data_IF_141095895951
#
_entry.id   IF_141095895951
#
_cell.length_a   1.000
_cell.length_b   1.000
_cell.length_c   1.000
_cell.angle_alpha   90.00
_cell.angle_beta   90.00
_cell.angle_gamma   90.00
#
_symmetry.space_group_name_H-M   'P 1'
#
loop_
_entity.id
_entity.type
_entity.pdbx_description
1 polymer ?
#
# COMPACT_ATOMS: atom_id res chain seq x y z
N UNK A 1 11.93 5.30 12.74
CA UNK A 1 10.85 6.65 12.78
C UNK A 1 9.03 5.67 13.33
N UNK A 2 9.05 6.11 14.46
CA UNK A 2 7.76 6.31 15.10
C UNK A 2 6.42 7.46 14.63
N UNK A 3 5.82 6.19 13.81
CA UNK A 3 4.91 6.80 13.24
C UNK A 3 3.76 7.25 14.33
N UNK A 4 2.89 7.94 14.10
CA UNK A 4 1.62 8.30 15.22
C UNK A 4 0.68 7.36 15.40
N UNK A 5 0.56 6.61 14.00
CA UNK A 5 -0.45 5.37 14.17
C UNK A 5 -0.42 4.14 14.34
N UNK A 6 0.73 3.74 14.03
CA UNK A 6 1.41 2.08 15.29
C UNK A 6 1.44 2.26 16.50
N UNK A 7 2.01 3.88 16.92
CA UNK A 7 2.22 3.80 18.24
C UNK A 7 0.78 3.26 19.42
N UNK A 8 -0.17 3.43 18.92
CA UNK A 8 -1.01 2.87 19.92
C UNK A 8 -0.93 1.14 19.86
N UNK A 9 -0.19 0.54 18.73
CA UNK A 9 -0.22 -0.84 18.96
C UNK A 9 0.89 -1.08 19.43
N UNK A 10 2.04 -0.46 19.38
CA UNK A 10 3.55 -0.83 20.05
C UNK A 10 3.42 -0.57 21.57
N UNK A 11 2.49 0.44 21.88
CA UNK A 11 2.24 0.58 23.10
C UNK A 11 1.82 -0.42 23.75
N UNK A 12 0.35 -0.77 23.26
CA UNK A 12 -0.03 -1.96 23.56
C UNK A 12 0.65 -2.88 24.14
N UNK A 13 1.61 -3.18 22.80
CA UNK A 13 2.72 -4.34 23.14
C UNK A 13 3.54 -3.83 24.55
N UNK A 14 3.84 -2.77 24.32
CA UNK A 14 4.70 -2.45 25.73
C UNK A 14 4.01 -2.86 27.05
N UNK A 15 2.66 -2.58 27.24
CA UNK A 15 1.58 -2.48 28.39
C UNK A 15 1.56 -3.82 28.69
N UNK A 16 1.53 -4.73 27.57
CA UNK A 16 1.36 -6.09 27.59
C UNK A 16 2.61 -6.90 28.09
N UNK A 17 3.95 -6.40 28.25
CA UNK A 17 5.67 -6.70 28.47
C UNK A 17 5.85 -7.33 27.04
N UNK A 18 5.40 -7.58 25.90
CA UNK A 18 5.85 -7.76 24.99
C UNK A 18 7.24 -7.70 24.12
N UNK A 19 8.18 -8.35 24.18
CA UNK A 19 9.79 -7.74 23.44
C UNK A 19 9.18 -7.42 22.12
N UNK A 20 10.25 -6.26 22.12
CA UNK A 20 9.43 -5.14 20.41
C UNK A 20 9.55 -6.02 19.06
N UNK A 21 10.68 -7.44 18.81
CA UNK A 21 10.63 -8.07 18.06
C UNK A 21 9.42 -8.66 17.86
N UNK A 22 8.59 -9.31 18.19
CA UNK A 22 7.60 -9.78 18.87
C UNK A 22 5.97 -8.63 18.04
N UNK A 23 6.07 -7.70 18.72
CA UNK A 23 5.23 -6.82 18.56
C UNK A 23 5.50 -6.72 17.59
N UNK A 24 6.50 -6.09 16.29
CA UNK A 24 6.50 -5.72 15.33
C UNK A 24 6.21 -7.18 14.12
N UNK A 25 6.38 -8.08 14.38
CA UNK A 25 5.78 -9.03 13.73
C UNK A 25 4.36 -9.67 13.65
N UNK A 26 3.96 -8.95 14.84
CA UNK A 26 2.29 -8.95 15.16
C UNK A 26 1.60 -8.03 14.41
N UNK A 27 2.16 -6.83 14.05
CA UNK A 27 1.94 -6.07 13.55
C UNK A 27 2.17 -6.02 11.88
N UNK A 28 2.95 -6.87 11.38
CA UNK A 28 3.16 -7.52 10.18
C UNK A 28 2.22 -8.17 9.71
N UNK A 29 1.65 -9.11 10.50
CA UNK A 29 0.79 -9.89 10.36
C UNK A 29 -0.90 -9.42 10.52
N UNK A 30 -0.89 -8.52 10.77
CA UNK A 30 -2.50 -7.57 11.09
C UNK A 30 -2.44 -7.24 9.82
N UNK A 31 -1.17 -6.41 9.29
CA UNK A 31 -1.09 -5.52 8.20
C UNK A 31 -1.56 -6.55 6.99
N UNK A 32 -0.94 -7.97 6.78
CA UNK A 32 -1.54 -8.94 5.75
C UNK A 32 -2.85 -9.00 5.99
N UNK A 33 -3.08 -9.76 7.72
CA UNK A 33 -4.64 -10.08 7.48
C UNK A 33 -5.72 -9.30 7.04
N UNK A 34 -5.55 -7.54 7.21
CA UNK A 34 -6.23 -6.63 7.15
C UNK A 34 -6.45 -6.96 5.32
N UNK A 35 -5.20 -6.66 5.00
CA UNK A 35 -5.33 -6.37 3.50
C UNK A 35 -5.51 -7.60 2.56
N UNK A 36 -5.66 -8.77 3.36
CA UNK A 36 -6.07 -10.32 2.60
C UNK A 36 -7.70 -10.23 2.74
N UNK A 37 -8.09 -10.23 4.03
CA UNK A 37 -9.78 -9.99 4.38
C UNK A 37 -10.49 -8.97 2.95
N UNK A 38 -9.56 -7.74 2.93
CA UNK A 38 -9.51 -6.31 2.31
C UNK A 38 -10.37 -6.84 0.43
N UNK A 39 -9.46 -7.56 0.12
CA UNK A 39 -8.99 -8.35 -0.90
C UNK A 39 -10.65 -8.87 -1.09
N UNK A 40 -10.23 -9.93 -0.29
CA UNK A 40 -11.51 -11.37 -0.29
C UNK A 40 -13.03 -10.48 -0.03
N UNK A 41 -13.07 -9.83 0.44
CA UNK A 41 -14.40 -8.62 0.32
C UNK A 41 -14.83 -7.99 -0.52
N UNK A 42 -13.96 -7.57 -1.38
CA UNK A 42 -13.74 -6.66 -2.76
C UNK A 42 -14.11 -7.53 -3.68
N UNK A 43 -13.19 -8.48 -3.37
CA UNK A 43 -13.67 -9.80 -5.11
C UNK A 43 -14.95 -10.07 -4.91
N UNK A 44 -15.40 -10.86 -3.52
CA UNK A 44 -16.86 -11.03 -3.44
C UNK A 44 -18.20 -10.06 -3.32
N UNK A 45 -17.52 -8.43 -3.09
CA UNK A 45 -18.99 -7.88 -3.77
C UNK A 45 -18.54 -7.29 -5.14
N UNK A 46 -17.58 -7.36 -5.81
CA UNK A 46 -17.66 -7.34 -7.46
C UNK A 46 -17.57 -8.67 -8.24
N UNK A 47 -18.19 -9.41 -7.29
CA UNK A 47 -19.11 -11.07 -7.84
C UNK A 47 -17.44 -11.42 -8.90
N UNK A 48 -16.59 -11.20 -8.12
CA UNK A 48 -15.34 -11.84 -9.36
C UNK A 48 -14.95 -13.43 -8.23
N UNK A 49 -14.47 -14.17 -9.01
CA UNK A 49 -13.85 -15.54 -8.95
C UNK A 49 -15.01 -16.29 -7.69
N UNK A 50 -14.56 -17.66 -7.26
CA UNK A 50 -14.66 -18.12 -6.66
C UNK A 50 -13.92 -18.59 -4.90
N UNK A 51 -14.52 -18.47 -3.82
CA UNK A 51 -13.78 -18.62 -2.59
C UNK A 51 -12.04 -19.11 -3.01
N UNK A 52 -11.86 -20.14 -3.54
CA UNK A 52 -10.29 -20.51 -3.81
C UNK A 52 -9.71 -19.73 -4.43
N UNK A 53 -10.14 -18.99 -5.93
CA UNK A 53 -9.24 -18.49 -6.75
C UNK A 53 -9.47 -16.71 -5.94
N UNK A 54 -10.06 -16.30 -4.89
CA UNK A 54 -10.52 -15.56 -4.12
C UNK A 54 -9.46 -15.66 -3.32
N UNK A 55 -8.44 -16.36 -2.60
CA UNK A 55 -7.55 -16.27 -1.79
C UNK A 55 -6.20 -16.76 -2.35
N UNK A 56 -6.24 -17.07 -3.72
CA UNK A 56 -4.62 -16.81 -4.55
C UNK A 56 -4.89 -15.47 -5.08
N UNK A 57 -5.19 -14.70 -5.49
CA UNK A 57 -5.95 -13.15 -5.66
C UNK A 57 -5.32 -12.35 -4.60
N UNK A 58 -5.70 -12.15 -3.31
CA UNK A 58 -5.48 -11.83 -1.93
C UNK A 58 -4.37 -11.69 -1.69
N UNK A 59 -3.71 -13.62 -2.04
CA UNK A 59 -2.36 -13.62 -1.86
C UNK A 59 -1.23 -12.24 -2.50
N UNK A 60 -1.72 -12.55 -4.16
CA UNK A 60 -1.12 -11.86 -4.92
C UNK A 60 -1.01 -10.36 -4.94
N UNK A 61 -2.46 -9.94 -3.93
CA UNK A 61 -2.65 -8.80 -3.33
C UNK A 61 -1.39 -8.16 -2.06
N UNK A 62 -1.30 -9.07 -1.15
CA UNK A 62 -1.01 -8.53 0.07
C UNK A 62 0.72 -8.89 0.11
N UNK A 63 1.19 -10.07 -0.36
CA UNK A 63 2.28 -10.89 -0.81
C UNK A 63 3.50 -10.23 -1.96
N UNK A 64 2.24 -9.34 -2.43
CA UNK A 64 2.86 -8.12 -4.06
C UNK A 64 4.62 -7.72 -3.65
N UNK A 65 5.49 -7.86 -5.30
CA UNK A 65 6.25 -7.28 -4.95
C UNK A 65 7.03 -6.12 -4.34
N UNK A 66 5.97 -4.99 -4.51
CA UNK A 66 5.61 -4.09 -3.44
C UNK A 66 5.66 -4.16 -2.27
N UNK A 67 5.04 -5.14 -1.20
CA UNK A 67 4.87 -5.16 0.16
C UNK A 67 6.10 -6.07 0.58
N UNK A 68 6.85 -7.32 -0.47
CA UNK A 68 7.24 -8.02 -0.18
C UNK A 68 8.92 -6.91 0.82
N UNK A 69 9.04 -6.04 -0.17
CA UNK A 69 9.79 -4.51 -0.82
C UNK A 69 10.00 -3.61 0.31
N UNK A 70 9.01 -3.51 1.23
CA UNK A 70 9.12 -2.44 1.84
C UNK A 70 8.04 -3.21 3.42
N UNK A 71 7.36 -4.20 3.93
CA UNK A 71 7.09 -4.82 4.95
C UNK A 71 8.19 -4.72 5.94
N UNK A 72 8.95 -5.22 5.78
CA UNK A 72 10.14 -5.53 6.33
C UNK A 72 11.05 -3.70 7.20
N UNK A 73 11.56 -3.15 6.55
CA UNK A 73 11.71 -1.85 6.23
C UNK A 73 11.20 -0.71 6.87
N UNK A 74 10.10 -0.34 6.26
CA UNK A 74 8.81 0.91 6.46
C UNK A 74 7.49 0.19 6.66
N UNK A 75 7.08 -0.43 7.40
CA UNK A 75 5.96 -1.36 7.40
C UNK A 75 4.63 -0.31 7.65
N UNK A 76 4.94 0.46 8.17
CA UNK A 76 4.08 1.72 8.12
C UNK A 76 3.44 2.22 6.89
N UNK A 77 3.99 2.22 5.83
CA UNK A 77 3.96 2.68 4.43
C UNK A 77 3.34 1.75 3.65
N UNK A 78 3.11 0.43 4.28
CA UNK A 78 2.08 -1.14 4.10
C UNK A 78 0.72 -0.75 4.14
N UNK A 79 0.40 0.19 5.39
CA UNK A 79 -0.74 0.54 6.10
C UNK A 79 -1.65 1.21 4.96
N UNK A 80 -2.06 2.25 4.44
CA UNK A 80 -2.57 2.58 3.43
C UNK A 80 -2.80 1.47 2.25
N UNK A 81 -1.64 0.87 1.92
CA UNK A 81 -1.84 -0.26 0.44
C UNK A 81 -2.87 -0.90 1.56
N UNK A 82 -2.87 -1.62 2.62
CA UNK A 82 -3.66 -2.46 3.13
C UNK A 82 -4.78 -2.35 3.16
N UNK A 83 -5.37 -1.28 3.19
CA UNK A 83 -6.51 -0.08 3.60
C UNK A 83 -7.41 0.08 2.28
N UNK A 84 -6.19 0.28 1.18
CA UNK A 84 -6.98 0.97 0.32
C UNK A 84 -8.61 -0.54 -0.53
N UNK A 85 -8.11 -1.76 -0.16
CA UNK A 85 -9.57 -2.37 -0.21
C UNK A 85 -10.65 -1.98 0.40
N UNK A 86 -10.56 -2.03 1.66
CA UNK A 86 -11.60 -1.02 3.02
C UNK A 86 -12.23 0.48 2.47
N UNK A 87 -11.60 1.41 1.70
CA UNK A 87 -11.88 2.36 1.44
C UNK A 87 -12.93 2.14 0.45
N UNK A 88 -12.35 1.04 -0.71
CA UNK A 88 -13.03 1.17 -1.92
C UNK A 88 -14.67 0.13 -1.38
N UNK A 89 -14.40 -1.17 -1.23
CA UNK A 89 -15.80 -2.05 -0.75
C UNK A 89 -16.89 -0.78 -0.34
N UNK A 90 -16.86 0.01 0.53
CA UNK A 90 -17.52 0.51 0.88
C UNK A 90 -18.58 1.79 -0.43
N UNK A 91 -17.61 2.31 -1.05
CA UNK A 91 -18.19 2.75 -2.36
C UNK A 91 -18.82 2.10 -3.41
N UNK A 92 -18.18 0.68 -3.63
CA UNK A 92 -18.66 -0.27 -4.87
C UNK A 92 -20.29 -0.44 -4.05
N UNK A 93 -20.46 -0.54 -2.70
CA UNK A 93 -21.56 -1.41 -2.03
C UNK A 93 -22.87 -0.04 -2.12
N UNK A 94 -22.47 1.00 -2.17
CA UNK A 94 -22.98 2.66 -2.23
C UNK A 94 -23.62 2.58 -3.37
N UNK A 95 -22.96 2.72 -4.49
CA UNK A 95 -22.96 2.91 -6.06
C UNK A 95 -23.24 2.05 -6.98
N UNK A 96 -23.03 0.43 -6.80
CA UNK A 96 -23.47 -0.42 -7.57
C UNK A 96 -24.81 -1.09 -7.24
N UNK A 97 -25.25 -1.05 -6.01
CA UNK A 97 -26.53 -0.97 -5.43
C UNK A 97 -26.75 -2.13 -5.18
N UNK A 98 -25.94 -3.33 -4.83
CA UNK A 98 -25.31 -4.74 -4.76
C UNK A 98 -25.36 -4.71 -3.37
N UNK A 99 -26.41 -4.29 -2.68
CA UNK A 99 -26.65 -4.85 -1.54
C UNK A 99 -26.86 -6.08 -0.69
N UNK A 100 -26.38 -7.33 -0.27
CA UNK A 100 -26.24 -8.43 -0.02
C UNK A 100 -27.66 -8.45 1.01
N UNK A 101 -28.63 -7.89 0.37
CA UNK A 101 -29.87 -8.34 0.36
C UNK A 101 -30.61 -8.13 -0.41
N UNK A 102 -31.51 -9.55 -0.55
CA UNK A 102 -32.38 -9.62 -1.93
C UNK A 102 -33.79 -8.91 -1.83
N UNK A 103 -33.59 -7.52 -1.79
CA UNK A 103 -34.64 -7.03 -2.05
C UNK A 103 -34.58 -5.97 -3.55
N UNK A 104 -35.40 -5.53 -4.66
CA UNK A 104 -35.78 -4.76 -5.47
C UNK A 104 -35.59 -3.35 -5.31
N UNK A 105 -35.59 -2.83 -4.46
CA UNK A 105 -35.10 -1.28 -3.66
C UNK A 105 -33.64 -1.11 -3.78
N UNK A 106 -32.98 -0.15 -4.17
CA UNK A 106 -31.86 0.24 -3.58
C UNK A 106 -31.53 0.66 -2.66
N UNK A 107 -30.02 1.21 -2.21
CA UNK A 107 -29.68 1.22 -0.63
C UNK A 107 -30.46 2.00 -0.37
N UNK A 108 -31.25 2.12 1.11
CA UNK A 108 -31.46 3.19 1.71
C UNK A 108 -30.72 3.92 2.58
N UNK A 109 -31.45 5.40 2.42
CA UNK A 109 -30.55 6.92 3.36
C UNK A 109 -29.38 6.62 4.05
N UNK A 110 -30.16 5.76 4.85
CA UNK A 110 -29.31 5.56 6.08
C UNK A 110 -28.10 4.39 5.61
N UNK A 111 -28.49 3.91 4.64
CA UNK A 111 -27.24 2.67 4.15
C UNK A 111 -25.98 3.12 3.62
N UNK A 112 -26.36 4.11 2.59
CA UNK A 112 -25.34 5.14 2.30
C UNK A 112 -24.74 5.92 3.09
N UNK A 113 -25.08 6.51 4.02
CA UNK A 113 -24.23 7.49 5.31
C UNK A 113 -23.86 6.05 6.19
N UNK A 114 -23.85 5.17 6.41
CA UNK A 114 -22.63 4.16 6.51
C UNK A 114 -21.92 3.62 5.94
N UNK A 115 -22.16 3.47 4.25
CA UNK A 115 -21.21 3.31 3.40
C UNK A 115 -20.44 4.23 3.76
N UNK A 116 -20.40 5.54 3.80
CA UNK A 116 -19.46 6.61 3.31
C UNK A 116 -18.78 6.65 4.72
N UNK A 117 -19.23 6.18 5.89
CA UNK A 117 -19.12 6.94 7.43
C UNK A 117 -17.66 5.16 7.58
N UNK A 118 -18.05 4.22 6.85
CA UNK A 118 -17.00 3.20 7.05
C UNK A 118 -16.18 3.05 5.80
N UNK A 119 -16.24 3.97 4.85
CA UNK A 119 -15.01 3.90 4.03
C UNK A 119 -13.99 5.24 4.81
N UNK A 120 -14.55 6.75 5.15
CA UNK A 120 -14.16 7.53 5.93
C UNK A 120 -13.42 6.84 7.39
N UNK A 121 -13.71 5.93 8.00
CA UNK A 121 -13.35 5.13 9.20
C UNK A 121 -11.74 4.55 8.37
N UNK A 122 -12.16 3.66 7.46
CA UNK A 122 -10.73 3.17 6.83
C UNK A 122 -9.71 4.59 6.68
N UNK A 123 -10.26 5.49 5.60
CA UNK A 123 -9.17 6.71 5.54
C UNK A 123 -8.19 7.13 6.79
N UNK A 124 -9.34 7.42 7.88
CA UNK A 124 -8.83 7.68 9.28
C UNK A 124 -7.97 6.64 10.02
N UNK A 125 -7.99 5.51 9.41
CA UNK A 125 -7.18 4.70 9.78
C UNK A 125 -5.66 4.44 8.90
N UNK A 126 -5.84 4.96 7.80
CA UNK A 126 -4.95 5.67 6.88
C UNK A 126 -4.01 6.77 7.70
N UNK A 127 -4.18 7.47 8.17
CA UNK A 127 -3.65 8.95 8.19
C UNK A 127 -2.53 9.10 8.97
N UNK A 128 -2.03 10.15 8.63
CA UNK A 128 -0.71 10.94 9.61
C UNK A 128 0.60 9.79 9.37
N UNK A 129 0.62 8.50 8.80
CA UNK A 129 2.03 8.00 8.27
C UNK A 129 2.74 8.68 7.25
N UNK A 130 2.02 8.16 5.75
CA UNK A 130 2.16 8.99 4.61
C UNK A 130 1.01 9.24 3.56
N UNK A 131 1.11 11.03 3.42
CA UNK A 131 -0.05 11.75 2.87
C UNK A 131 0.32 11.21 1.38
N UNK A 132 1.04 10.96 1.01
CA UNK A 132 0.98 10.64 -0.66
C UNK A 132 0.68 9.40 -0.85
N UNK A 133 1.07 8.09 0.32
CA UNK A 133 0.73 6.37 0.64
C UNK A 133 -1.17 7.07 0.56
N UNK A 134 -1.45 7.36 0.98
CA UNK A 134 -3.03 7.99 1.65
C UNK A 134 -4.07 8.29 0.28
N UNK A 135 -3.37 9.04 -0.54
CA UNK A 135 -4.04 9.76 -1.30
C UNK A 135 -3.74 8.52 -2.43
N UNK A 136 -2.78 8.12 -2.40
CA UNK A 136 -2.43 6.96 -3.88
C UNK A 136 -3.61 5.71 -3.16
N UNK A 137 -3.87 5.33 -2.23
CA UNK A 137 -4.75 4.68 -1.81
C UNK A 137 -6.08 4.75 -1.68
N UNK A 138 -6.17 5.83 -1.61
CA UNK A 138 -7.95 6.41 -1.39
C UNK A 138 -8.03 6.63 -2.85
N UNK A 139 -7.49 7.25 -3.92
CA UNK A 139 -7.44 7.27 -5.31
C UNK A 139 -7.57 6.75 -6.21
N UNK A 140 -8.04 4.89 -5.75
CA UNK A 140 -8.38 4.12 -6.43
C UNK A 140 -10.22 3.81 -6.21
N UNK A 141 -10.33 4.66 -4.85
CA UNK A 141 -12.10 4.90 -4.44
C UNK A 141 -11.77 6.05 -5.46
N UNK A 142 -11.41 7.05 -5.40
CA UNK A 142 -12.00 8.24 -6.17
C UNK A 142 -12.31 7.47 -7.46
N UNK A 143 -11.63 7.37 -8.34
CA UNK A 143 -11.48 7.22 -9.79
C UNK A 143 -12.88 6.00 -9.87
N UNK A 144 -13.28 5.35 -8.90
CA UNK A 144 -14.16 4.06 -8.99
C UNK A 144 -15.73 4.93 -8.79
N UNK A 145 -15.11 6.14 -7.82
CA UNK A 145 -16.77 7.35 -8.09
C UNK A 145 -16.59 7.56 -9.43
N UNK A 146 -15.39 8.81 -9.29
CA UNK A 146 -15.94 9.23 -10.99
C UNK A 146 -16.66 8.82 -12.32
N UNK A 147 -15.99 7.03 -12.38
CA UNK A 147 -16.40 6.14 -13.41
C UNK A 147 -17.73 6.58 -12.89
N UNK A 148 -18.76 6.62 -12.34
CA UNK A 148 -20.06 6.53 -12.40
C UNK A 148 -20.54 7.72 -12.43
N UNK A 149 -22.12 7.48 -13.53
CA UNK A 149 -23.32 8.27 -13.62
C UNK A 149 -23.40 9.10 -12.65
N UNK A 150 -23.32 9.98 -12.61
CA UNK A 150 -24.41 11.35 -11.61
C UNK A 150 -25.97 11.16 -11.47
N UNK A 151 -26.00 10.71 -10.45
CA UNK A 151 -27.74 10.36 -9.95
C UNK A 151 -27.83 10.63 -8.39
N UNK A 152 -29.39 10.80 -7.97
CA UNK A 152 -29.55 11.26 -6.93
C UNK A 152 -29.23 10.43 -5.75
N UNK A 153 -28.56 9.19 -5.89
CA UNK A 153 -28.08 8.29 -5.23
C UNK A 153 -26.06 8.85 -4.83
N UNK A 154 -25.99 8.90 -6.13
CA UNK A 154 -24.98 9.25 -6.24
C UNK A 154 -24.13 10.48 -5.50
N UNK A 155 -25.25 11.68 -5.75
CA UNK A 155 -25.00 12.83 -5.15
C UNK A 155 -25.45 12.88 -3.67
N UNK A 156 -25.97 12.05 -2.92
CA UNK A 156 -25.99 11.72 -1.31
C UNK A 156 -25.34 11.23 -0.90
N UNK A 157 -24.61 10.34 -1.39
CA UNK A 157 -23.82 9.53 -1.04
C UNK A 157 -22.41 10.26 -1.28
N UNK A 158 -22.03 10.90 -1.84
CA UNK A 158 -21.16 12.20 -2.46
C UNK A 158 -20.60 13.02 -1.28
N UNK A 159 -21.70 13.71 -0.77
CA UNK A 159 -21.89 14.83 -0.03
C UNK A 159 -21.13 13.93 1.30
N UNK A 160 -22.05 13.03 2.11
CA UNK A 160 -21.64 12.08 3.20
C UNK A 160 -19.95 12.02 3.23
N UNK A 161 -20.03 10.92 1.68
CA UNK A 161 -18.47 10.90 1.44
C UNK A 161 -16.91 11.73 1.93
N UNK A 162 -17.18 12.85 1.58
CA UNK A 162 -16.40 14.07 1.00
C UNK A 162 -16.63 14.68 2.74
N UNK A 163 -17.46 14.66 3.56
CA UNK A 163 -17.79 15.05 4.49
C UNK A 163 -16.56 14.31 5.69
N UNK A 164 -17.13 12.86 5.17
CA UNK A 164 -16.28 11.95 6.12
C UNK A 164 -14.77 11.89 6.37
N UNK A 165 -14.31 11.87 4.47
CA UNK A 165 -13.38 11.94 4.14
C UNK A 165 -12.39 13.20 5.11
N UNK A 166 -13.12 14.28 4.86
CA UNK A 166 -12.64 15.89 5.62
C UNK A 166 -12.65 15.37 7.02
N UNK A 167 -13.34 15.21 7.38
CA UNK A 167 -13.09 15.06 9.31
C UNK A 167 -12.24 13.84 9.50
N UNK A 168 -12.27 12.65 8.81
CA UNK A 168 -11.18 11.55 8.70
C UNK A 168 -9.84 12.34 8.51
N UNK A 169 -9.59 13.35 7.62
CA UNK A 169 -8.19 13.87 7.38
C UNK A 169 -7.68 15.46 7.93
N UNK A 170 -8.40 16.30 8.22
CA UNK A 170 -8.30 17.49 9.15
C UNK A 170 -7.61 17.30 10.21
N UNK A 171 -7.37 16.64 10.96
CA UNK A 171 -6.48 16.49 12.25
C UNK A 171 -4.90 16.34 11.73
N UNK A 172 -4.64 15.52 11.02
CA UNK A 172 -2.91 15.70 10.63
C UNK A 172 -3.07 16.36 9.37
N UNK A 173 -4.16 16.61 8.07
CA UNK A 173 -3.67 17.66 7.32
C UNK A 173 -2.94 19.00 8.00
N UNK A 174 -3.93 19.50 8.81
CA UNK A 174 -4.31 21.17 9.11
C UNK A 174 -2.67 21.03 9.72
N UNK A 175 -2.08 20.29 10.78
CA UNK A 175 -1.05 20.17 11.44
C UNK A 175 0.16 19.97 10.57
N UNK A 176 0.00 19.27 9.56
CA UNK A 176 1.03 19.06 7.88
C UNK A 176 1.11 20.24 7.30
N UNK A 177 -0.11 21.32 7.08
CA UNK A 177 0.21 21.69 6.11
C UNK A 177 0.85 23.28 7.52
N UNK A 178 0.74 23.06 8.21
CA UNK A 178 1.40 24.57 9.53
C UNK A 178 3.00 24.19 9.62
N UNK A 179 3.02 22.77 9.81
CA UNK A 179 4.74 22.14 9.63
C UNK A 179 5.61 22.47 8.80
N UNK A 180 4.76 22.44 7.17
CA UNK A 180 5.02 22.62 6.03
C UNK A 180 5.68 24.16 5.73
N UNK A 181 5.24 24.86 6.74
CA UNK A 181 5.87 26.40 6.82
C UNK A 181 6.67 26.75 8.04
N UNK A 182 7.26 26.11 8.74
CA UNK A 182 8.32 26.84 9.62
C UNK A 182 9.41 25.55 9.36
N UNK A 183 8.95 23.91 8.72
CA UNK A 183 10.07 23.00 8.51
C UNK A 183 11.14 23.66 7.55
N UNK A 184 12.40 23.27 7.46
CA UNK A 184 13.40 23.44 6.96
C UNK A 184 12.88 22.69 5.33
N UNK A 185 13.53 22.88 4.02
CA UNK A 185 13.13 22.38 2.68
C UNK A 185 13.86 21.12 2.94
N UNK A 186 13.49 20.21 3.61
CA UNK A 186 14.06 19.09 3.87
C UNK A 186 14.03 17.69 2.40
N UNK A 187 13.29 17.99 1.37
CA UNK A 187 12.37 17.60 0.33
C UNK A 187 13.65 17.92 -0.66
N UNK A 188 14.23 19.12 -0.18
CA UNK A 188 15.90 19.04 -1.48
C UNK A 188 16.59 18.19 -0.80
N UNK A 189 17.42 17.65 0.60
CA UNK A 189 17.99 16.85 0.77
C UNK A 189 17.77 15.73 0.43
N UNK A 190 16.61 14.93 0.17
CA UNK A 190 16.56 13.53 0.15
C UNK A 190 16.63 13.18 -1.67
N UNK A 191 16.45 12.15 -2.00
CA UNK A 191 16.24 11.28 -3.56
C UNK A 191 15.81 12.45 -4.15
N UNK A 192 16.25 12.69 -5.48
CA UNK A 192 15.69 13.29 -6.91
C UNK A 192 14.77 12.23 -7.62
N UNK A 193 14.01 12.83 -8.34
CA UNK A 193 13.09 12.60 -9.12
C UNK A 193 13.57 11.68 -10.20
N UNK A 194 14.72 11.19 -10.42
CA UNK A 194 15.95 11.16 -11.58
C UNK A 194 16.01 9.59 -10.98
N UNK A 195 16.34 9.63 -9.59
CA UNK A 195 16.55 8.23 -8.77
C UNK A 195 15.10 7.28 -8.21
N UNK A 196 14.15 8.30 -8.08
CA UNK A 196 13.01 7.65 -8.03
C UNK A 196 12.55 6.92 -8.96
N UNK A 197 12.43 7.87 -10.24
CA UNK A 197 11.59 7.26 -11.48
C UNK A 197 12.50 6.42 -12.18
N UNK A 198 14.16 6.13 -12.38
CA UNK A 198 14.58 5.13 -12.85
C UNK A 198 14.91 3.80 -13.46
N UNK A 199 14.22 3.35 -12.50
CA UNK A 199 12.94 1.87 -12.38
C UNK A 199 11.84 1.50 -12.56
N UNK A 200 10.93 2.79 -12.87
CA UNK A 200 9.87 2.69 -13.16
C UNK A 200 9.01 2.69 -14.78
N UNK A 201 10.32 1.59 -15.41
CA UNK A 201 9.79 1.20 -17.20
C UNK A 201 8.46 0.26 -16.47
N UNK A 202 7.88 0.15 -17.83
CA UNK A 202 6.52 -0.92 -18.02
C UNK A 202 6.64 -2.31 -17.17
N UNK A 203 7.88 -2.85 -17.60
CA UNK A 203 7.95 -4.42 -17.11
C UNK A 203 8.33 -4.11 -15.70
N UNK A 204 8.78 -3.62 -14.94
CA UNK A 204 8.50 -3.16 -13.47
C UNK A 204 7.90 -2.79 -12.62
N UNK A 205 7.20 -1.77 -13.41
CA UNK A 205 6.00 -1.47 -13.15
C UNK A 205 4.78 -2.66 -12.93
N UNK A 206 4.33 -3.57 -14.04
CA UNK A 206 3.49 -4.54 -13.98
C UNK A 206 3.97 -5.26 -12.94
N UNK A 207 5.56 -5.88 -13.19
CA UNK A 207 5.73 -6.42 -11.85
C UNK A 207 5.63 -6.09 -10.31
N UNK A 208 5.29 -5.01 -9.93
CA UNK A 208 5.56 -4.39 -8.87
C UNK A 208 6.83 -3.93 -8.47
N UNK A 209 8.14 -3.79 -8.67
CA UNK A 209 9.34 -3.80 -8.82
C UNK A 209 9.84 -2.40 -8.99
N UNK A 210 9.31 -1.42 -8.76
CA UNK A 210 9.53 0.56 -9.55
C UNK A 210 10.07 1.06 -8.28
N UNK A 211 9.54 0.59 -6.96
CA UNK A 211 10.92 1.16 -6.01
C UNK A 211 12.18 1.29 -6.12
N UNK A 212 12.59 2.50 -5.88
CA UNK A 212 14.11 2.53 -6.20
C UNK A 212 15.18 2.00 -5.38
N UNK A 213 15.09 1.85 -3.98
CA UNK A 213 15.31 1.38 -2.74
C UNK A 213 16.17 0.11 -3.10
N UNK A 214 15.60 -1.20 -3.54
CA UNK A 214 15.96 -2.64 -3.85
C UNK A 214 17.39 -2.75 -4.71
N UNK A 215 17.21 -1.57 -5.42
CA UNK A 215 18.41 -1.54 -6.38
C UNK A 215 19.18 -1.00 -6.42
N UNK A 216 19.09 0.07 -5.21
CA UNK A 216 20.84 0.58 -4.50
C UNK A 216 21.17 0.39 -3.14
N UNK A 217 20.16 -1.18 -2.53
CA UNK A 217 20.80 -1.27 -1.05
C UNK A 217 20.08 -2.69 -0.98
N UNK A 218 21.15 -3.37 -1.15
CA UNK A 218 21.17 -4.72 -0.57
C UNK A 218 20.31 -5.00 1.01
N UNK A 219 20.23 -4.10 1.90
CA UNK A 219 19.45 -4.38 3.26
C UNK A 219 18.33 -4.84 2.95
N UNK A 220 17.45 -4.50 2.00
CA UNK A 220 15.80 -4.97 1.54
C UNK A 220 15.97 -6.56 1.34
N UNK A 221 16.47 -7.20 1.42
CA UNK A 221 16.88 -8.57 1.50
C UNK A 221 15.49 -9.18 0.27
N UNK A 222 14.48 -9.15 0.33
CA UNK A 222 13.65 -9.63 -0.19
C UNK A 222 13.17 -9.35 -1.73
N UNK A 223 13.24 -7.10 -1.41
CA UNK A 223 13.34 -6.53 -2.61
C UNK A 223 14.71 -6.41 -3.68
N UNK A 224 15.76 -6.66 -3.19
CA UNK A 224 16.89 -6.76 -4.17
C UNK A 224 17.00 -8.65 -4.67
N UNK A 225 16.34 -9.63 -3.72
CA UNK A 225 15.57 -10.86 -4.68
C UNK A 225 15.06 -10.82 -6.04
N UNK A 226 13.53 -9.81 -5.65
CA UNK A 226 12.66 -9.68 -6.73
C UNK A 226 13.25 -8.95 -7.65
N UNK A 227 14.39 -8.44 -7.84
CA UNK A 227 15.00 -7.37 -8.79
C UNK A 227 16.15 -8.56 -9.66
N UNK A 228 17.19 -9.25 -8.64
CA UNK A 228 18.08 -9.83 -9.36
C UNK A 228 18.14 -11.12 -9.71
N UNK A 229 16.94 -12.04 -9.00
CA UNK A 229 17.29 -13.51 -9.41
C UNK A 229 15.93 -13.96 -10.72
N UNK A 230 16.65 -14.65 -11.78
CA UNK A 230 15.94 -14.61 -12.44
C UNK A 230 14.43 -15.42 -12.33
N UNK A 231 14.59 -16.70 -11.69
CA UNK A 231 13.16 -17.02 -10.87
C UNK A 231 12.26 -16.21 -10.51
N UNK A 232 12.53 -15.32 -9.88
CA UNK A 232 11.59 -14.04 -9.43
C UNK A 232 11.16 -13.34 -9.97
N UNK A 233 11.78 -12.73 -11.35
CA UNK A 233 11.80 -12.15 -12.18
C UNK A 233 10.76 -12.34 -13.35
N UNK A 234 11.10 -13.96 -13.66
CA UNK A 234 9.45 -14.62 -14.31
C UNK A 234 8.88 -15.13 -13.75
N UNK A 235 8.89 -15.38 -12.66
CA UNK A 235 7.22 -15.69 -11.83
C UNK A 235 6.54 -14.36 -11.67
N UNK A 236 7.35 -13.60 -11.42
CA UNK A 236 6.11 -12.12 -10.73
C UNK A 236 5.72 -11.89 -12.31
N UNK A 237 6.73 -11.59 -13.80
CA UNK A 237 6.32 -11.27 -14.42
C UNK A 237 5.02 -12.28 -14.89
N UNK A 238 4.73 -13.28 -14.80
CA UNK A 238 4.01 -14.52 -15.16
C UNK A 238 2.91 -14.33 -14.09
N UNK A 239 2.62 -13.84 -12.79
CA UNK A 239 1.91 -13.14 -11.97
C UNK A 239 0.89 -12.26 -12.76
N UNK A 240 1.92 -11.19 -13.15
CA UNK A 240 1.44 -9.89 -13.63
C UNK A 240 0.68 -10.01 -15.26
N UNK A 241 1.30 -10.75 -15.84
CA UNK A 241 0.06 -11.14 -16.77
C UNK A 241 -0.54 -12.23 -17.12
N UNK A 242 -0.77 -12.83 -15.65
CA UNK A 242 -1.67 -13.60 -15.97
C UNK A 242 -3.27 -12.40 -15.30
N UNK A 243 -2.59 -11.86 -14.59
CA UNK A 243 -3.77 -10.45 -14.26
C UNK A 243 -4.48 -9.47 -14.91
N UNK A 244 -3.31 -9.04 -15.87
CA UNK A 244 -3.91 -8.65 -17.42
C UNK A 244 -4.82 -9.22 -18.32
N UNK A 245 -4.17 -11.14 -18.87
CA UNK A 245 -5.19 -11.54 -19.52
C UNK A 245 -6.57 -11.63 -18.35
N UNK A 246 -6.73 -11.61 -17.03
CA UNK A 246 -7.38 -12.15 -16.11
C UNK A 246 -8.58 -10.72 -16.78
N UNK A 247 -7.92 -9.56 -16.71
CA UNK A 247 -8.84 -8.17 -17.11
C UNK A 247 -8.94 -7.98 -18.35
N UNK A 248 -8.80 -8.78 -19.40
CA UNK A 248 -8.76 -8.50 -20.58
C UNK A 248 -10.16 -9.15 -20.89
N UNK A 249 -10.66 -10.27 -20.14
CA UNK A 249 -11.47 -11.07 -20.89
C UNK A 249 -13.32 -10.46 -20.65
N UNK A 250 -13.83 -11.06 -21.63
CA UNK A 250 -15.08 -9.96 -21.98
C UNK A 250 -15.83 -10.09 -21.20
N UNK A 251 -15.63 -11.36 -19.87
CA UNK A 251 -16.55 -12.32 -18.92
C UNK A 251 -16.54 -11.32 -17.66
N UNK A 252 -15.53 -10.66 -17.50
CA UNK A 252 -14.50 -9.98 -16.26
C UNK A 252 -15.55 -8.98 -15.89
N UNK A 253 -16.27 -9.03 -14.72
CA UNK A 253 -17.06 -7.86 -14.08
C UNK A 253 -16.49 -6.60 -13.68
N UNK A 254 -16.92 -5.18 -14.18
CA UNK A 254 -16.84 -4.31 -14.18
C UNK A 254 -15.19 -3.83 -14.80
N UNK A 255 -15.27 -4.83 -16.08
CA UNK A 255 -13.90 -4.58 -16.76
C UNK A 255 -13.29 -3.02 -17.11
N UNK A 256 -14.33 -2.60 -17.85
CA UNK A 256 -13.86 -1.22 -18.14
C UNK A 256 -13.34 -0.04 -17.01
N UNK A 257 -14.60 0.02 -15.78
CA UNK A 257 -13.70 0.39 -14.69
C UNK A 257 -12.30 0.38 -13.98
N UNK A 258 -12.12 -1.12 -14.13
CA UNK A 258 -10.91 -2.03 -13.63
C UNK A 258 -9.68 -1.38 -14.45
N UNK A 259 -9.86 -1.60 -15.66
CA UNK A 259 -9.20 -1.48 -17.35
C UNK A 259 -8.63 0.01 -16.53
N UNK A 260 -9.74 1.03 -16.39
CA UNK A 260 -9.28 2.37 -16.54
C UNK A 260 -8.63 3.15 -15.60
N UNK A 261 -8.56 2.27 -14.10
CA UNK A 261 -7.86 2.66 -13.10
C UNK A 261 -6.57 2.22 -12.83
N UNK A 262 -6.09 0.86 -13.58
CA UNK A 262 -4.91 0.03 -14.03
C UNK A 262 -4.15 0.97 -15.42
N UNK A 263 -4.66 1.32 -15.78
CA UNK A 263 -4.05 2.56 -16.93
C UNK A 263 -3.76 3.72 -15.92
N UNK A 264 -4.62 4.59 -15.89
CA UNK A 264 -3.76 5.54 -14.49
C UNK A 264 -3.09 5.04 -13.81
N UNK A 265 -2.89 3.88 -13.15
CA UNK A 265 -1.85 3.33 -12.16
C UNK A 265 -0.52 3.26 -13.47
N UNK A 266 -0.67 2.79 -14.14
CA UNK A 266 0.57 2.58 -15.35
C UNK A 266 0.96 4.04 -15.42
N UNK A 267 0.07 4.84 -15.73
CA UNK A 267 1.01 6.34 -16.25
C UNK A 267 1.38 6.75 -15.23
N UNK A 268 0.77 6.78 -14.48
CA UNK A 268 1.01 7.52 -12.74
C UNK A 268 2.38 7.43 -12.44
N UNK A 269 2.78 5.75 -12.67
CA UNK A 269 4.38 5.13 -12.11
C UNK A 269 5.14 5.47 -13.18
N UNK A 270 4.57 5.26 -14.93
CA UNK A 270 5.56 5.28 -15.83
C UNK A 270 6.26 6.47 -16.39
N UNK A 271 5.30 7.72 -15.97
CA UNK A 271 5.78 9.02 -17.05
C UNK A 271 6.88 9.72 -16.32
N UNK A 272 7.50 9.32 -15.52
CA UNK A 272 8.66 10.03 -15.06
C UNK A 272 10.14 8.90 -15.71
N UNK A 273 10.06 8.20 -16.36
CA UNK A 273 10.52 7.17 -16.66
C UNK A 273 11.79 7.49 -17.81
N UNK A 274 12.78 7.09 -17.78
CA UNK A 274 14.32 7.86 -18.45
C UNK A 274 14.33 6.69 -18.80
N UNK A 275 14.64 6.46 -20.37
CA UNK A 275 15.35 5.19 -20.79
C UNK A 275 16.03 4.92 -22.03
N UNK A 276 16.38 4.01 -22.92
CA UNK A 276 16.89 4.06 -24.34
C UNK A 276 15.23 4.95 -25.22
N UNK A 277 13.79 4.56 -24.44
CA UNK A 277 12.84 5.46 -24.99
C UNK A 277 12.32 5.69 -23.76
N UNK A 278 12.46 7.23 -24.43
CA UNK A 278 11.68 7.75 -22.74
C UNK A 278 10.34 7.96 -22.77
N UNK A 279 9.79 7.88 -21.78
CA UNK A 279 8.07 7.82 -21.21
C UNK A 279 7.61 9.87 -22.19
N UNK A 280 6.74 9.69 -22.69
CA UNK A 280 6.15 10.87 -23.25
C UNK A 280 6.46 12.10 -22.11
N UNK A 281 6.85 13.03 -22.23
CA UNK A 281 7.25 14.37 -21.45
C UNK A 281 7.68 14.01 -19.87
N UNK A 282 8.93 12.39 -19.88
CA UNK A 282 9.07 12.46 -18.65
C UNK A 282 10.43 13.67 -18.18
N UNK A 283 10.93 14.37 -19.72
CA UNK A 283 11.76 15.47 -18.18
C UNK A 283 10.85 16.88 -17.91
N UNK A 284 9.81 17.00 -18.04
CA UNK A 284 8.46 17.87 -17.64
C UNK A 284 8.16 17.21 -16.34
N UNK A 285 7.46 15.92 -16.30
CA UNK A 285 7.10 15.15 -14.95
C UNK A 285 8.31 15.27 -13.99
N UNK A 286 9.41 14.98 -14.41
CA UNK A 286 11.36 14.74 -13.36
C UNK A 286 11.18 16.25 -12.82
N UNK A 287 10.98 17.23 -13.85
CA UNK A 287 10.90 18.64 -13.39
C UNK A 287 9.74 18.97 -12.24
N UNK A 288 8.68 18.47 -12.72
CA UNK A 288 7.50 18.96 -11.88
C UNK A 288 7.82 17.96 -10.07
N UNK A 289 8.00 16.70 -10.60
CA UNK A 289 8.26 16.05 -9.20
C UNK A 289 9.51 16.41 -8.25
N UNK A 290 10.66 17.07 -8.89
CA UNK A 290 11.56 17.68 -8.28
C UNK A 290 11.18 19.97 -7.77
N UNK A 291 10.32 20.15 -8.10
CA UNK A 291 9.44 20.71 -7.84
C UNK A 291 8.68 21.30 -6.87
N UNK A 292 7.38 21.53 -7.44
CA UNK A 292 6.30 21.66 -7.21
C UNK A 292 5.49 19.84 -6.67
N UNK A 293 5.90 19.13 -7.32
CA UNK A 293 5.13 17.85 -7.00
C UNK A 293 6.42 16.78 -6.37
N UNK A 294 7.19 17.47 -5.94
CA UNK A 294 8.11 16.46 -4.53
C UNK A 294 7.62 15.75 -3.43
N UNK A 295 6.34 16.00 -3.02
CA UNK A 295 5.47 14.79 -2.12
C UNK A 295 5.09 13.68 -3.20
N UNK A 296 5.12 14.06 -4.63
CA UNK A 296 4.77 12.59 -5.01
C UNK A 296 6.04 11.89 -5.56
N UNK A 297 7.30 12.59 -5.34
CA UNK A 297 8.57 11.94 -6.33
C UNK A 297 8.75 10.70 -5.97
N UNK A 298 8.14 10.18 -4.81
CA UNK A 298 7.95 8.27 -4.57
C UNK A 298 7.17 7.90 -5.44
N UNK A 299 6.88 7.75 -6.85
CA UNK A 299 5.88 7.25 -7.64
C UNK A 299 5.29 5.75 -7.28
N UNK A 300 6.43 5.02 -6.80
CA UNK A 300 5.78 3.57 -6.28
C UNK A 300 4.81 3.61 -5.90
N UNK A 301 4.65 4.85 -4.82
CA UNK A 301 3.23 4.76 -3.89
C UNK A 301 1.96 4.63 -4.60
N UNK A 302 1.94 4.71 -5.63
CA UNK A 302 0.62 4.76 -6.74
C UNK A 302 0.50 2.94 -7.01
N UNK A 303 1.22 2.28 -6.54
CA UNK A 303 1.28 0.98 -7.25
C UNK A 303 -0.06 0.06 -6.68
N UNK A 304 -1.07 0.72 -5.58
CA UNK A 304 -2.43 0.28 -5.35
C UNK A 304 -3.45 0.49 -6.78
N UNK A 305 -2.99 1.27 -7.40
CA UNK A 305 -4.01 1.48 -8.64
C UNK A 305 -3.77 0.70 -9.87
N UNK A 306 -2.89 0.16 -10.01
CA UNK A 306 -2.28 -0.83 -10.69
C UNK A 306 -2.55 -2.49 -9.94
N UNK A 307 -2.17 -2.22 -8.72
CA UNK A 307 -2.14 -4.12 -7.83
C UNK A 307 -3.02 -4.63 -8.05
N UNK A 308 -4.14 -3.83 -7.23
CA UNK A 308 -5.63 -3.88 -6.95
C UNK A 308 -6.14 -4.49 -8.46
N UNK A 309 -6.27 -3.95 -9.48
CA UNK A 309 -7.02 -4.44 -10.33
C UNK A 309 -6.12 -6.01 -11.38
N UNK A 310 -5.01 -6.14 -11.12
CA UNK A 310 -4.09 -6.94 -11.46
C UNK A 310 -4.25 -8.29 -10.43
N UNK A 311 -4.34 -8.37 -9.19
CA UNK A 311 -4.97 -9.22 -8.53
C UNK A 311 -6.57 -9.79 -8.58
N UNK A 312 -7.12 -8.52 -8.74
CA UNK A 312 -8.78 -8.97 -9.10
C UNK A 312 -8.75 -9.64 -10.86
N UNK A 313 -8.05 -9.80 -11.90
CA UNK A 313 -7.58 -10.58 -12.86
C UNK A 313 -7.23 -11.29 -12.63
N UNK A 314 -6.45 -11.77 -12.26
CA UNK A 314 -5.61 -12.57 -11.84
C UNK A 314 -6.51 -13.60 -11.16
N UNK A 315 -7.37 -13.15 -10.31
CA UNK A 315 -8.57 -14.22 -9.48
C UNK A 315 -9.74 -14.45 -10.75
N UNK A 316 -10.16 -13.00 -11.47
CA UNK A 316 -11.55 -14.05 -12.06
C UNK A 316 -10.39 -14.68 -13.41
N UNK A 317 -9.06 -14.84 -13.82
CA UNK A 317 -8.60 -15.74 -14.86
C UNK A 317 -8.79 -17.17 -14.12
N UNK A 318 -8.14 -17.29 -12.88
CA UNK A 318 -8.09 -18.66 -12.29
C UNK A 318 -9.48 -19.40 -12.07
N UNK A 319 -10.42 -18.18 -11.68
CA UNK A 319 -11.78 -18.64 -11.50
C UNK A 319 -12.55 -19.71 -12.66
N UNK A 320 -11.87 -19.40 -13.70
CA UNK A 320 -12.25 -20.03 -15.11
C UNK A 320 -11.55 -20.82 -15.73
N UNK A 321 -11.06 -21.79 -14.77
CA UNK A 321 -10.40 -22.89 -14.94
C UNK A 321 -11.63 -24.04 -14.46
N UNK A 322 -11.57 -25.14 -15.01
CA UNK A 322 -12.93 -26.29 -14.34
C UNK A 322 -12.26 -27.45 -14.02
N UNK A 323 -11.49 -26.85 -13.03
CA UNK A 323 -11.00 -28.36 -11.82
C UNK A 323 -12.38 -29.24 -11.51
N UNK A 324 -12.53 -30.17 -12.45
CA UNK A 324 -13.59 -31.05 -11.41
C UNK A 324 -13.33 -31.97 -10.68
N UNK A 325 -12.20 -32.71 -10.72
CA UNK A 325 -11.76 -34.22 -9.90
C UNK A 325 -10.09 -33.67 -10.02
N UNK A 326 -9.34 -34.64 -8.97
CA UNK A 326 -8.04 -34.58 -9.19
C UNK A 326 -7.10 -35.32 -9.95
N UNK A 327 -7.84 -36.03 -10.74
CA UNK A 327 -7.58 -36.44 -11.92
C UNK A 327 -7.13 -35.45 -12.66
N UNK A 328 -8.06 -34.44 -12.97
CA UNK A 328 -7.84 -33.38 -13.99
C UNK A 328 -6.47 -32.59 -13.58
N UNK A 329 -6.05 -32.68 -12.42
CA UNK A 329 -4.91 -31.87 -11.82
C UNK A 329 -3.43 -33.28 -12.08
N UNK A 330 -3.91 -34.25 -11.96
CA UNK A 330 -2.57 -35.56 -11.81
C UNK A 330 -2.29 -35.52 -13.76
N UNK A 331 -3.42 -35.27 -14.38
CA UNK A 331 -2.86 -35.31 -15.73
C UNK A 331 -3.30 -33.77 -16.58
N UNK A 332 -2.31 -32.73 -16.16
CA UNK A 332 -2.42 -31.37 -16.95
C UNK A 332 -2.46 -31.32 -18.60
N UNK A 333 -1.82 -32.61 -19.07
CA UNK A 333 -1.76 -32.14 -20.19
C UNK A 333 -2.96 -32.98 -21.25
N UNK A 334 -4.19 -33.38 -20.71
CA UNK A 334 -5.23 -33.69 -21.31
C UNK A 334 -6.52 -32.12 -21.36
N UNK A 335 -5.78 -30.78 -20.16
CA UNK A 335 -6.44 -30.13 -20.67
C UNK A 335 -5.76 -28.61 -20.26
N UNK A 336 -5.50 -28.07 -21.08
CA UNK A 336 -4.22 -26.94 -20.98
C UNK A 336 -4.69 -25.73 -20.18
N UNK A 337 -5.90 -25.59 -19.98
CA UNK A 337 -6.23 -24.42 -18.82
C UNK A 337 -6.17 -24.85 -17.51
N UNK A 338 -5.67 -26.34 -17.56
CA UNK A 338 -5.66 -26.73 -15.75
C UNK A 338 -3.74 -26.77 -15.76
N UNK A 339 -3.34 -26.50 -16.46
CA UNK A 339 -1.91 -26.86 -17.06
C UNK A 339 -1.37 -25.03 -16.61
N UNK A 340 -1.87 -24.56 -17.73
CA UNK A 340 -2.18 -23.35 -17.32
C UNK A 340 -2.25 -22.60 -16.07
N UNK A 341 -3.57 -22.78 -15.51
CA UNK A 341 -3.49 -22.76 -13.62
C UNK A 341 -2.44 -23.09 -12.82
N UNK A 342 -2.11 -24.36 -13.01
CA UNK A 342 -0.92 -24.91 -12.20
C UNK A 342 0.37 -23.87 -12.32
N UNK A 343 0.89 -23.43 -13.74
CA UNK A 343 2.33 -22.53 -14.05
C UNK A 343 1.39 -21.65 -13.20
N UNK A 344 0.13 -20.74 -13.21
CA UNK A 344 0.26 -19.38 -12.38
C UNK A 344 0.39 -19.75 -10.93
N UNK A 345 -0.26 -21.11 -10.52
CA UNK A 345 0.00 -21.23 -9.04
C UNK A 345 1.43 -21.35 -8.48
N UNK A 346 2.26 -21.97 -9.22
CA UNK A 346 3.65 -22.11 -9.38
C UNK A 346 4.34 -21.01 -9.28
N UNK A 347 3.56 -20.02 -10.17
CA UNK A 347 4.77 -18.72 -10.39
C UNK A 347 4.20 -18.16 -9.23
N UNK A 348 2.72 -18.37 -8.38
CA UNK A 348 2.50 -17.43 -7.84
C UNK A 348 3.46 -17.84 -6.07
N UNK A 349 3.72 -19.07 -5.67
CA UNK A 349 4.33 -19.68 -5.07
C UNK A 349 5.29 -19.11 -5.34
N UNK A 350 6.30 -19.08 -6.17
CA UNK A 350 7.44 -18.55 -6.20
C UNK A 350 8.17 -17.17 -6.09
N UNK A 351 6.85 -16.34 -6.73
CA UNK A 351 7.11 -14.77 -6.65
C UNK A 351 7.01 -14.61 -5.06
N UNK A 352 6.43 -15.36 -4.40
CA UNK A 352 5.91 -15.03 -2.66
C UNK A 352 7.39 -15.72 -1.99
N UNK A 353 8.31 -16.53 -2.28
CA UNK A 353 9.40 -17.24 -1.84
C UNK A 353 10.06 -16.23 -0.72
N UNK A 354 10.39 -14.76 -1.13
CA UNK A 354 10.83 -14.04 0.04
C UNK A 354 9.98 -14.15 1.51
N UNK A 355 8.97 -14.32 1.16
CA UNK A 355 7.82 -14.04 2.48
C UNK A 355 8.24 -15.61 2.83
N UNK A 356 7.86 -16.74 2.55
CA UNK A 356 8.18 -18.38 3.30
C UNK A 356 9.51 -19.09 3.34
N UNK A 357 10.65 -18.20 2.92
CA UNK A 357 11.99 -18.18 3.34
C UNK A 357 11.99 -17.30 4.27
N UNK A 358 11.72 -16.40 4.82
CA UNK A 358 11.66 -15.61 6.24
C UNK A 358 13.00 -14.08 5.79
N UNK A 359 13.05 -13.86 4.34
CA UNK A 359 13.67 -13.06 3.63
C UNK A 359 13.32 -11.42 3.99
N UNK A 360 11.87 -11.33 4.59
CA UNK A 360 11.24 -9.97 4.91
C UNK A 360 11.92 -9.25 5.80
N UNK A 361 12.73 -9.91 7.35
CA UNK A 361 13.29 -9.11 8.01
C UNK A 361 14.66 -8.23 7.10
N UNK A 362 15.09 -7.24 7.88
CA UNK A 362 16.31 -6.65 7.00
C UNK A 362 17.82 -7.53 7.83
N UNK A 363 18.62 -7.38 7.05
CA UNK A 363 20.17 -8.12 7.93
C UNK A 363 20.69 -7.47 8.54
N UNK A 364 21.41 -7.79 9.60
CA UNK A 364 21.98 -6.96 10.35
C UNK A 364 21.11 -6.82 11.94
N UNK A 365 20.33 -7.55 12.14
CA UNK A 365 19.54 -7.88 13.45
C UNK A 365 21.11 -7.55 14.64
N UNK A 366 21.10 -6.99 15.09
CA UNK A 366 22.03 -6.75 16.06
C UNK A 366 21.70 -7.85 17.59
N UNK A 367 22.71 -8.86 18.06
CA UNK A 367 22.45 -9.52 18.93
C UNK A 367 22.42 -8.90 19.88
N UNK A 368 23.21 -8.12 19.74
CA UNK A 368 23.82 -7.32 21.37
C UNK A 368 23.96 -6.30 20.96
N UNK A 369 23.57 -5.22 21.80
CA UNK A 369 23.46 -3.48 21.35
C UNK A 369 25.11 -3.31 22.35
N UNK A 370 26.04 -2.63 21.65
CA UNK A 370 27.37 -2.01 22.51
C UNK A 370 27.38 -1.44 23.75
N UNK A 371 27.90 -1.81 24.70
CA UNK A 371 27.69 -1.10 25.94
C UNK A 371 27.87 0.66 25.80
N UNK A 372 28.74 0.92 25.08
CA UNK A 372 28.94 1.99 25.10
C UNK A 372 27.77 2.92 24.64
N UNK A 373 26.75 2.52 23.91
CA UNK A 373 25.61 3.04 23.65
C UNK A 373 24.85 3.10 25.14
N UNK A 374 24.69 2.55 25.67
CA UNK A 374 23.81 2.25 27.23
C UNK A 374 24.96 3.29 27.89
N UNK A 375 26.37 3.41 27.96
CA UNK A 375 27.00 4.24 29.10
C UNK A 375 27.13 5.66 28.14
N UNK A 376 26.91 6.13 26.81
CA UNK A 376 26.33 7.50 26.10
C UNK A 376 25.17 7.87 26.69
N UNK A 377 24.27 6.97 26.65
CA UNK A 377 23.19 7.64 27.29
C UNK A 377 22.97 7.84 28.63
N UNK A 378 23.95 7.43 29.78
CA UNK A 378 23.35 7.02 31.44
C UNK A 378 24.77 8.77 31.13
N UNK A 379 25.55 8.97 30.46
CA UNK A 379 26.43 10.34 30.25
C UNK A 379 25.72 11.43 30.07
N UNK A 380 25.16 11.51 29.25
CA UNK A 380 23.81 12.31 28.40
C UNK A 380 22.80 12.80 29.36
N UNK A 381 22.41 11.64 30.53
CA UNK A 381 21.50 11.78 31.30
C UNK A 381 21.54 12.58 32.44
N UNK A 382 23.01 12.45 32.66
CA UNK A 382 24.07 12.63 34.21
C UNK A 382 24.21 14.09 33.73
N UNK A 383 24.62 14.49 32.34
CA UNK A 383 25.26 16.06 32.10
C UNK A 383 24.14 16.84 31.50
N UNK A 384 22.77 16.11 31.29
CA UNK A 384 21.64 16.91 30.03
C UNK A 384 21.60 18.09 31.75
N UNK A 385 21.21 19.23 31.20
CA UNK A 385 20.58 20.48 31.78
C UNK A 385 19.32 20.05 32.39
N UNK A 386 18.72 19.94 33.84
CA UNK A 386 17.80 20.36 34.75
C UNK A 386 17.07 20.72 33.79
N UNK A 387 15.78 20.71 33.06
CA UNK A 387 14.68 21.41 33.01
C UNK A 387 14.41 22.38 33.85
N UNK A 388 14.23 23.71 33.78
CA UNK A 388 14.24 24.52 34.37
C UNK A 388 12.86 24.60 35.63
N UNK A 389 13.30 24.21 36.44
CA UNK A 389 12.20 23.91 38.17
C UNK A 389 11.07 25.48 37.73
N UNK A 390 9.86 24.49 37.31
CA UNK A 390 8.61 25.89 37.08
C UNK A 390 8.79 26.40 38.46
N UNK A 391 8.98 27.54 38.80
CA UNK A 391 9.05 28.43 39.52
C UNK A 391 7.41 29.05 39.51
N UNK A 392 6.37 29.07 40.02
CA UNK A 392 5.00 30.22 39.52
C UNK A 392 5.95 31.65 39.84
N UNK A 393 5.78 32.35 38.72
CA UNK A 393 6.25 33.44 38.96
C UNK A 393 7.34 34.14 38.32
N UNK A 394 7.41 34.07 37.40
CA UNK A 394 8.50 35.40 36.35
C UNK A 394 7.87 35.34 34.75
N UNK A 395 7.63 36.47 34.07
CA UNK A 395 7.93 36.72 32.65
C UNK A 395 8.52 35.95 31.74
N UNK A 396 7.22 35.96 30.65
CA UNK A 396 7.86 35.18 29.56
C UNK A 396 9.08 35.31 29.34
N UNK A 397 9.94 34.77 29.74
CA UNK A 397 11.94 34.36 28.95
C UNK A 397 11.37 33.45 27.97
N UNK A 398 12.11 33.83 26.83
CA UNK A 398 12.70 32.94 25.86
C UNK A 398 12.26 31.60 26.38
N UNK A 399 12.16 30.35 25.38
CA UNK A 399 12.30 29.39 25.77
C UNK A 399 13.56 28.94 25.66
N UNK A 400 14.64 28.96 26.59
CA UNK A 400 15.65 28.09 26.67
C UNK A 400 16.22 26.47 25.66
N UNK A 401 16.55 27.02 24.65
CA UNK A 401 16.57 25.64 23.62
C UNK A 401 17.06 24.16 24.50
N UNK A 402 15.80 23.48 24.77
CA UNK A 402 16.37 21.95 25.02
C UNK A 402 17.77 21.29 24.38
N UNK A 403 18.28 21.13 25.34
CA UNK A 403 19.31 20.46 25.25
C UNK A 403 19.45 19.04 24.25
N UNK A 404 19.79 19.09 22.50
CA UNK A 404 19.34 17.98 21.70
C UNK A 404 20.97 17.78 21.83
N UNK A 405 20.61 16.02 21.83
CA UNK A 405 22.17 15.79 21.36
C UNK A 405 21.81 15.23 19.74
N UNK A 406 22.26 15.47 19.14
CA UNK A 406 22.59 14.95 17.23
C UNK A 406 23.45 14.02 17.12
N UNK A 407 22.73 12.91 17.16
CA UNK A 407 23.78 11.45 16.74
C UNK A 407 23.79 11.29 15.21
N UNK A 408 25.04 11.49 14.88
CA UNK A 408 25.28 11.49 13.14
C UNK A 408 25.42 10.32 12.70
#
# INVERSE_FOLDING_TARGET
EMCIRDSPFFALGHLLHLPGWLTQRLWWALLLWVGFWGIMWLARTLRIGGPRSRVAGALVYVLSPRILTTLGAISSESLPYMLAPWVLVPVVWALDGNSLSSGASGPRPAQLRQAAFLSAVAVACMGAVNATATLAAVLVSILWWLLHCPSGRWARFTGWWMLGGVLACTWWIGPLLLLGRYSPPFLDYIESAQVTTRWANLSETLRGTTSWTPYLSTERVAGALLVTQPALIVATTLVAAAGLAGLTLRSMPHRGRLITIALVGVTLLCLGWVGTLDAPFAGHVRAFLDGPGAAFRNVHKFDPLLRLPLALGFTHLLSRVPVHSWADVAHPERQPRVAASMVMVIALVVAVSPAWTLRLAPQGTYREVPDYWSEAAQWLAAHAPEPPSGGAGSSPQEPTPAARALVV
#
